data_IF_671175395535
#
_entry.id   IF_671175395535
#
_cell.length_a   1.000
_cell.length_b   1.000
_cell.length_c   1.000
_cell.angle_alpha   90.00
_cell.angle_beta   90.00
_cell.angle_gamma   90.00
#
_symmetry.space_group_name_H-M   'P 1'
#
loop_
_entity.id
_entity.type
_entity.pdbx_description
1 polymer ?
#
# COMPACT_ATOMS: atom_id res chain seq x y z
N UNK A 1 -11.20 -8.86 25.37
CA UNK A 1 -12.33 -9.63 26.56
C UNK A 1 -11.10 -10.28 27.88
N UNK A 2 -9.53 -9.86 26.77
CA UNK A 2 -8.46 -10.02 28.01
C UNK A 2 -8.18 -8.87 28.79
N UNK A 3 -9.12 -7.56 28.43
CA UNK A 3 -8.04 -6.42 29.03
C UNK A 3 -6.66 -6.02 28.50
N UNK A 4 -6.36 -6.82 27.44
CA UNK A 4 -5.02 -6.27 26.58
C UNK A 4 -5.16 -5.03 26.12
N UNK A 5 -3.71 -4.15 26.19
CA UNK A 5 -3.15 -2.80 25.36
C UNK A 5 -3.10 -3.63 23.82
N UNK A 6 -2.88 -4.19 23.30
CA UNK A 6 -2.14 -5.13 22.59
C UNK A 6 -2.39 -6.25 21.85
N UNK A 7 -2.72 -6.74 21.01
CA UNK A 7 -3.11 -7.64 20.60
C UNK A 7 -1.56 -7.60 18.99
N UNK A 8 -0.98 -8.97 18.95
CA UNK A 8 0.08 -8.75 17.85
C UNK A 8 -0.39 -10.46 17.43
N UNK A 9 -0.37 -10.87 15.99
CA UNK A 9 -0.22 -12.38 15.13
C UNK A 9 0.80 -12.04 13.99
N UNK A 10 1.26 -13.30 14.20
CA UNK A 10 2.04 -13.64 12.95
C UNK A 10 1.62 -14.40 11.53
N UNK A 11 1.93 -14.82 10.42
CA UNK A 11 1.86 -15.77 9.65
C UNK A 11 2.73 -16.57 9.87
N UNK A 12 2.74 -17.87 9.03
CA UNK A 12 3.34 -19.09 9.35
C UNK A 12 5.31 -19.05 9.74
N UNK A 13 5.66 -18.33 8.74
CA UNK A 13 7.00 -18.39 9.05
C UNK A 13 7.74 -16.49 9.93
N UNK A 14 6.50 -16.09 10.28
CA UNK A 14 6.51 -14.64 11.08
C UNK A 14 7.49 -13.53 10.26
N UNK A 15 7.63 -13.59 9.47
CA UNK A 15 7.85 -12.53 8.10
C UNK A 15 7.13 -11.22 8.21
N UNK A 16 5.50 -11.48 8.60
CA UNK A 16 4.56 -10.68 8.38
C UNK A 16 3.60 -10.52 9.82
N UNK A 17 3.73 -9.51 10.35
CA UNK A 17 2.44 -9.05 11.49
C UNK A 17 1.32 -8.07 11.37
N UNK A 18 0.39 -8.52 12.36
CA UNK A 18 -0.87 -7.73 12.62
C UNK A 18 -1.12 -7.03 13.57
N UNK A 19 -1.97 -6.41 13.60
CA UNK A 19 -1.94 -5.32 14.73
C UNK A 19 -3.52 -5.58 15.44
N UNK A 20 -4.08 -6.17 16.60
CA UNK A 20 -5.12 -5.35 17.04
C UNK A 20 -5.42 -5.14 17.77
N UNK A 21 -5.92 -3.85 18.10
CA UNK A 21 -6.38 -2.46 19.00
C UNK A 21 -6.97 -3.29 20.74
N UNK A 22 -6.43 -2.30 21.41
CA UNK A 22 -6.97 -2.76 22.95
C UNK A 22 -8.90 -2.63 22.74
N UNK A 23 -9.54 -2.51 21.61
CA UNK A 23 -11.41 -2.38 21.75
C UNK A 23 -11.19 -3.70 20.53
N UNK A 24 -10.35 -4.61 20.30
CA UNK A 24 -10.41 -5.99 19.59
C UNK A 24 -10.58 -5.40 18.13
N UNK A 25 -10.10 -4.36 17.33
CA UNK A 25 -10.59 -4.57 15.88
C UNK A 25 -9.33 -4.91 15.25
N UNK A 26 -9.43 -5.28 14.25
CA UNK A 26 -7.97 -5.71 13.43
C UNK A 26 -7.77 -4.60 12.73
N UNK A 27 -6.37 -3.57 12.76
CA UNK A 27 -5.86 -2.78 12.55
C UNK A 27 -5.65 -2.91 10.76
N UNK A 28 -6.22 -1.74 10.03
CA UNK A 28 -5.68 -1.34 8.97
C UNK A 28 -4.44 -1.33 8.20
N UNK A 29 -3.62 -2.69 7.36
CA UNK A 29 -1.97 -2.48 7.30
C UNK A 29 -1.32 -1.05 6.94
N UNK A 30 -2.28 -0.44 6.14
CA UNK A 30 -1.66 1.26 5.43
C UNK A 30 -1.80 1.88 6.90
N UNK A 31 -2.06 2.18 7.26
CA UNK A 31 -2.17 2.74 8.84
C UNK A 31 -1.29 2.17 9.51
N UNK A 32 -1.34 1.32 9.75
CA UNK A 32 -0.10 0.87 10.80
C UNK A 32 1.08 0.98 9.81
N UNK A 33 1.34 0.69 8.88
CA UNK A 33 2.89 1.27 8.08
C UNK A 33 2.66 2.66 8.02
N UNK A 34 1.94 3.75 8.15
CA UNK A 34 2.16 4.92 8.00
C UNK A 34 2.63 5.45 9.70
N UNK A 35 1.78 5.01 10.40
CA UNK A 35 2.35 5.20 11.82
C UNK A 35 3.79 4.65 12.59
N UNK A 36 4.16 3.31 11.80
CA UNK A 36 5.59 2.97 12.09
C UNK A 36 6.11 3.96 11.45
N UNK A 37 6.54 4.17 9.87
CA UNK A 37 7.13 4.97 9.07
C UNK A 37 7.14 6.99 9.77
N UNK A 38 5.97 6.86 10.36
CA UNK A 38 6.30 8.55 11.30
C UNK A 38 7.06 8.42 12.06
N UNK A 39 7.23 6.79 12.93
CA UNK A 39 7.98 6.86 14.13
C UNK A 39 9.76 7.06 13.54
N UNK A 40 10.05 6.14 12.27
CA UNK A 40 11.40 6.20 12.04
C UNK A 40 11.78 8.01 11.35
N UNK A 41 11.13 8.46 10.57
CA UNK A 41 11.05 9.63 9.45
C UNK A 41 11.93 9.64 8.47
N UNK A 42 12.65 10.45 8.19
CA UNK A 42 13.79 10.82 7.29
C UNK A 42 12.79 9.96 5.54
N UNK A 43 13.74 9.02 4.82
CA UNK A 43 13.58 8.66 3.94
C UNK A 43 12.70 7.11 4.21
N UNK A 44 11.54 6.89 3.63
CA UNK A 44 10.80 5.10 3.84
C UNK A 44 10.59 4.89 2.34
N UNK A 45 10.83 3.38 1.90
CA UNK A 45 10.20 2.69 1.08
C UNK A 45 9.25 2.31 0.94
N UNK A 46 8.00 2.20 0.19
CA UNK A 46 6.91 1.14 0.47
C UNK A 46 6.62 0.51 -0.89
N UNK A 47 5.33 -0.19 -1.37
CA UNK A 47 5.22 -0.87 -2.66
C UNK A 47 4.12 0.37 -3.55
N UNK A 48 4.09 0.37 -4.85
CA UNK A 48 2.91 0.72 -5.57
C UNK A 48 2.17 0.69 -4.62
N UNK A 49 1.28 -0.18 -4.22
CA UNK A 49 0.02 -0.28 -3.44
C UNK A 49 -0.11 -0.13 -2.49
N UNK A 50 0.91 0.94 -1.96
CA UNK A 50 0.58 1.35 -0.87
C UNK A 50 -0.51 2.64 -0.79
N UNK A 51 -1.12 2.99 -0.02
CA UNK A 51 -1.93 3.99 0.66
C UNK A 51 -2.02 5.19 0.69
N UNK A 52 -2.89 6.70 0.35
CA UNK A 52 -2.10 7.50 0.31
C UNK A 52 -2.11 8.01 1.78
N UNK A 53 -2.33 7.12 2.90
CA UNK A 53 -2.21 7.89 3.86
C UNK A 53 -0.81 7.91 4.42
N UNK A 54 0.16 6.96 3.41
CA UNK A 54 1.69 6.97 3.84
C UNK A 54 2.31 8.08 3.23
N UNK A 55 1.46 9.02 2.07
CA UNK A 55 2.35 10.24 1.46
C UNK A 55 1.85 11.30 2.94
N UNK A 56 0.91 11.49 3.28
CA UNK A 56 0.25 12.41 4.12
C UNK A 56 0.99 12.44 5.25
N UNK A 57 0.95 11.27 6.10
CA UNK A 57 1.53 11.07 7.06
C UNK A 57 3.17 11.60 7.05
N UNK A 58 4.16 10.79 6.17
CA UNK A 58 5.38 11.44 5.89
C UNK A 58 5.55 12.74 5.65
N UNK A 59 4.52 13.31 5.00
CA UNK A 59 4.66 14.87 4.63
C UNK A 59 4.70 15.81 5.64
N UNK A 60 3.89 15.39 6.40
CA UNK A 60 3.68 16.28 7.79
C UNK A 60 4.85 15.77 8.46
N UNK A 61 5.71 14.97 8.89
CA UNK A 61 6.84 14.61 9.27
C UNK A 61 8.08 15.37 8.62
N UNK A 62 8.26 15.98 7.65
CA UNK A 62 8.94 16.11 6.83
C UNK A 62 9.53 14.86 6.12
N UNK A 63 8.94 14.16 5.79
CA UNK A 63 10.05 12.83 5.65
C UNK A 63 9.57 12.33 3.73
N UNK A 64 10.30 11.65 3.41
CA UNK A 64 9.72 11.03 1.85
C UNK A 64 9.04 9.62 1.79
N UNK A 65 8.43 9.62 0.81
CA UNK A 65 8.09 8.27 0.61
C UNK A 65 8.51 7.74 -0.95
N UNK A 66 9.62 6.61 -1.11
CA UNK A 66 9.56 6.02 -2.66
C UNK A 66 8.78 4.73 -2.53
N UNK A 67 8.35 4.47 -3.75
CA UNK A 67 7.40 3.73 -4.51
C UNK A 67 8.71 2.36 -4.68
N UNK A 68 8.66 1.23 -4.73
CA UNK A 68 9.01 0.43 -5.65
C UNK A 68 7.86 -0.67 -5.74
N UNK A 69 8.39 -1.69 -6.75
CA UNK A 69 7.77 -2.86 -6.81
C UNK A 69 7.20 -3.78 -5.79
N UNK A 70 6.19 -4.30 -5.85
CA UNK A 70 5.08 -5.29 -4.85
C UNK A 70 6.77 -6.31 -4.62
N UNK A 71 6.96 -6.80 -3.07
CA UNK A 71 7.94 -7.74 -3.37
C UNK A 71 9.05 -7.44 -2.13
N UNK A 72 9.21 -7.91 -0.89
CA UNK A 72 10.37 -7.44 0.16
C UNK A 72 11.88 -7.66 -0.65
N UNK A 73 12.23 -8.26 -1.42
CA UNK A 73 13.07 -8.15 -2.16
C UNK A 73 13.74 -6.75 -2.49
N UNK A 74 12.56 -6.37 -3.35
CA UNK A 74 12.42 -5.07 -4.65
C UNK A 74 12.62 -4.18 -2.93
N UNK A 75 11.94 -3.75 -1.78
CA UNK A 75 11.95 -3.21 -0.48
C UNK A 75 13.03 -3.05 -0.20
N UNK A 76 13.80 -4.05 0.46
CA UNK A 76 15.55 -4.18 0.71
C UNK A 76 16.08 -3.27 0.01
N UNK A 77 15.79 -3.85 -1.68
CA UNK A 77 17.45 -3.18 -2.23
C UNK A 77 16.97 -1.26 -2.68
N UNK A 78 15.70 -1.61 -2.76
CA UNK A 78 15.52 0.27 -2.88
C UNK A 78 15.61 1.06 -1.45
N UNK A 79 15.29 0.62 -0.02
CA UNK A 79 16.42 0.94 0.99
C UNK A 79 17.70 1.09 0.94
N UNK A 80 18.21 -0.35 0.53
CA UNK A 80 20.09 0.47 0.25
C UNK A 80 20.75 1.21 -0.63
N UNK A 81 19.82 1.41 -1.71
CA UNK A 81 19.76 2.68 -2.88
C UNK A 81 19.85 3.76 -2.49
N UNK A 82 18.40 3.93 -1.39
CA UNK A 82 18.37 5.32 -1.43
C UNK A 82 19.05 5.87 -0.01
N UNK A 83 19.44 4.92 1.04
CA UNK A 83 19.73 5.00 2.31
C UNK A 83 18.51 5.70 3.30
N UNK A 84 17.51 4.73 3.33
CA UNK A 84 16.44 4.90 3.85
C UNK A 84 15.86 3.95 5.31
N UNK A 85 15.74 4.42 5.71
CA UNK A 85 15.43 4.35 7.56
C UNK A 85 14.38 3.07 7.55
N UNK A 86 13.70 3.16 6.69
CA UNK A 86 12.67 2.25 6.93
C UNK A 86 11.95 1.87 5.97
N UNK A 87 11.03 0.36 5.22
CA UNK A 87 10.73 0.31 4.59
C UNK A 87 9.73 -1.16 4.79
N UNK A 88 8.75 -1.03 4.13
CA UNK A 88 7.50 -1.98 4.13
C UNK A 88 6.53 -2.22 3.29
N UNK A 89 5.64 -3.21 2.82
CA UNK A 89 4.60 -3.33 2.35
C UNK A 89 3.47 -3.44 3.45
N UNK A 90 1.94 -2.75 2.27
CA UNK A 90 0.78 -2.94 3.58
C UNK A 90 0.16 -4.45 2.96
N UNK A 91 1.26 -5.49 3.53
CA UNK A 91 0.77 -6.80 4.20
C UNK A 91 1.41 -7.01 5.53
N UNK A 92 1.83 -6.08 6.15
CA UNK A 92 2.43 -6.83 7.29
C UNK A 92 4.21 -7.12 7.71
N UNK A 93 4.62 -7.55 6.00
CA UNK A 93 5.69 -7.22 5.76
C UNK A 93 6.75 -6.35 5.92
N UNK A 94 7.69 -5.93 6.51
CA UNK A 94 8.21 -4.50 7.16
C UNK A 94 9.83 -4.83 7.35
N UNK A 95 10.75 -4.57 6.84
CA UNK A 95 12.28 -4.29 6.57
C UNK A 95 12.51 -3.15 7.84
N UNK A 96 13.51 -3.38 8.35
CA UNK A 96 13.84 -2.87 10.03
C UNK A 96 15.64 -2.52 9.45
N UNK A 97 16.31 -1.63 8.57
CA UNK A 97 17.68 -1.65 8.24
C UNK A 97 18.75 -1.62 9.24
N UNK A 98 18.33 -1.02 10.67
CA UNK A 98 19.04 -0.64 11.83
C UNK A 98 19.39 -1.77 12.25
N UNK A 99 18.20 -3.38 12.09
CA UNK A 99 18.07 -4.19 12.56
C UNK A 99 19.06 -5.50 11.22
N UNK A 100 17.93 -5.79 10.74
CA UNK A 100 18.39 -6.87 9.11
C UNK A 100 17.32 -6.43 8.03
N UNK A 101 18.16 -6.86 6.82
CA UNK A 101 17.88 -6.77 5.73
C UNK A 101 17.03 -7.30 5.40
N UNK A 102 15.89 -7.97 6.18
CA UNK A 102 14.79 -8.68 5.88
C UNK A 102 13.75 -8.42 6.38
N UNK A 103 12.78 -8.83 5.92
CA UNK A 103 10.80 -8.85 6.66
C UNK A 103 11.33 -9.03 8.02
N UNK A 104 10.58 -8.61 9.10
CA UNK A 104 11.03 -9.30 10.72
C UNK A 104 9.75 -8.93 11.05
N UNK A 105 8.40 -9.65 11.45
CA UNK A 105 7.29 -9.20 11.96
C UNK A 105 7.35 -9.09 13.47
N UNK A 106 8.19 -10.13 14.48
CA UNK A 106 8.86 -9.92 15.18
C UNK A 106 9.45 -8.97 15.73
N UNK A 107 10.21 -7.80 15.46
CA UNK A 107 10.50 -6.75 15.51
C UNK A 107 9.53 -5.78 15.18
N UNK A 108 8.80 -6.27 14.38
CA UNK A 108 7.90 -5.23 13.66
C UNK A 108 6.98 -5.02 14.71
N UNK A 109 6.71 -6.08 15.81
CA UNK A 109 5.41 -5.99 16.63
C UNK A 109 6.02 -5.77 17.56
N UNK A 110 7.18 -5.39 18.20
CA UNK A 110 7.72 -4.81 19.26
C UNK A 110 7.75 -3.28 19.45
N UNK A 111 8.08 -3.17 17.78
CA UNK A 111 8.35 -1.78 17.39
C UNK A 111 6.89 -0.82 17.73
N UNK A 112 5.50 -1.65 17.34
CA UNK A 112 4.22 -1.73 17.35
C UNK A 112 3.99 -1.59 18.54
N UNK A 113 4.31 -2.54 19.64
CA UNK A 113 4.11 -2.02 21.46
C UNK A 113 5.02 -1.01 21.86
N UNK A 114 5.70 -0.44 21.32
CA UNK A 114 7.44 0.47 22.29
C UNK A 114 6.21 1.85 21.63
N UNK A 115 5.72 1.79 20.33
CA UNK A 115 4.83 3.04 20.35
C UNK A 115 3.27 3.30 21.00
N UNK A 116 2.87 2.26 21.02
CA UNK A 116 1.47 2.04 21.75
C UNK A 116 1.98 2.48 23.33
N UNK A 117 3.15 1.74 24.27
CA UNK A 117 3.77 2.28 25.32
C UNK A 117 3.62 3.70 25.39
N UNK A 118 4.87 4.45 24.79
CA UNK A 118 4.71 5.80 24.33
C UNK A 118 3.68 7.01 24.46
N UNK A 119 3.08 6.31 23.42
CA UNK A 119 1.95 7.96 22.92
C UNK A 119 0.81 7.37 23.00
N UNK A 120 -0.09 6.12 23.27
CA UNK A 120 -1.20 5.77 23.75
C UNK A 120 -2.00 4.83 23.13
N UNK A 121 -3.22 4.49 23.42
CA UNK A 121 -3.80 3.19 22.86
C UNK A 121 -3.87 3.45 21.04
N UNK A 122 -3.56 2.21 20.52
CA UNK A 122 -3.53 2.31 19.03
C UNK A 122 -4.77 2.92 18.54
N UNK A 123 -5.69 2.61 18.68
CA UNK A 123 -7.05 2.60 17.97
C UNK A 123 -7.23 4.61 17.73
N UNK A 124 -6.73 5.35 19.10
CA UNK A 124 -6.04 6.52 18.96
C UNK A 124 -4.98 6.63 17.93
N UNK A 125 -4.06 6.30 17.79
CA UNK A 125 -3.43 6.61 16.96
C UNK A 125 -3.35 6.59 15.28
N UNK A 126 -4.33 5.14 15.38
CA UNK A 126 -4.94 5.01 14.20
C UNK A 126 -5.90 5.89 13.53
N UNK A 127 -6.29 6.30 14.21
CA UNK A 127 -8.04 7.58 14.52
C UNK A 127 -6.98 8.97 13.80
N UNK A 128 -6.04 9.30 14.18
CA UNK A 128 -5.43 9.83 13.45
C UNK A 128 -4.98 10.08 12.49
N UNK A 129 -4.39 9.11 11.65
CA UNK A 129 -4.60 8.60 10.17
C UNK A 129 -5.91 8.63 9.49
N UNK A 130 -5.68 9.55 8.55
CA UNK A 130 -6.83 10.44 7.37
C UNK A 130 -7.43 8.56 6.87
N UNK A 131 -8.37 8.09 6.25
CA UNK A 131 -9.23 6.80 5.94
C UNK A 131 -9.89 6.97 4.34
N UNK A 132 -9.52 6.46 3.41
CA UNK A 132 -9.62 6.77 2.10
C UNK A 132 -10.62 6.06 1.61
N UNK A 133 -11.43 5.86 0.59
CA UNK A 133 -12.76 4.85 0.33
C UNK A 133 -11.34 4.19 -0.56
N UNK A 134 -11.37 2.46 -0.20
CA UNK A 134 -10.74 1.30 -1.12
C UNK A 134 -11.29 0.52 -1.91
N UNK A 135 -10.67 0.21 -3.03
CA UNK A 135 -11.62 -0.64 -3.74
C UNK A 135 -10.48 -1.51 -4.36
N UNK A 136 -10.57 -3.01 -4.36
CA UNK A 136 -10.27 -3.97 -4.97
C UNK A 136 -10.65 -4.95 -5.37
N UNK A 137 -10.57 -5.07 -6.66
CA UNK A 137 -11.30 -5.67 -7.65
C UNK A 137 -10.55 -6.08 -8.82
N UNK A 138 -10.77 -8.11 -8.77
CA UNK A 138 -10.02 -8.57 -9.58
C UNK A 138 -11.14 -8.80 -11.30
N UNK A 139 -10.19 -8.49 -12.11
CA UNK A 139 -10.98 -8.69 -13.41
C UNK A 139 -10.12 -10.15 -14.00
N UNK A 140 -11.47 -11.06 -14.14
CA UNK A 140 -10.93 -12.61 -15.25
C UNK A 140 -9.83 -11.98 -16.44
N UNK A 141 -8.84 -12.56 -16.69
CA UNK A 141 -7.95 -12.60 -17.80
C UNK A 141 -7.15 -13.38 -18.20
N UNK A 142 -7.03 -14.15 -19.23
CA UNK A 142 -6.03 -14.98 -19.33
C UNK A 142 -4.86 -14.23 -19.24
N UNK A 143 -3.46 -15.98 -19.27
CA UNK A 143 -2.50 -15.46 -19.44
C UNK A 143 -1.83 -14.18 -20.87
N UNK A 144 -2.38 -15.05 -21.86
CA UNK A 144 -2.23 -14.59 -23.04
C UNK A 144 -2.76 -13.59 -23.21
N UNK A 145 -4.32 -12.63 -22.84
CA UNK A 145 -5.00 -11.60 -22.84
C UNK A 145 -4.37 -10.36 -22.06
N UNK A 146 -4.15 -10.91 -20.74
CA UNK A 146 -2.81 -9.86 -20.57
C UNK A 146 -1.91 -9.18 -20.79
N UNK A 147 -0.98 -9.51 -22.11
CA UNK A 147 0.01 -9.08 -22.79
C UNK A 147 -0.62 -7.93 -23.75
N UNK A 148 -1.95 -8.01 -24.46
CA UNK A 148 -2.91 -7.64 -25.05
C UNK A 148 -3.33 -6.44 -24.79
N UNK A 149 -3.90 -6.42 -23.58
CA UNK A 149 -4.84 -5.77 -22.16
C UNK A 149 -3.80 -4.54 -22.33
N UNK A 150 -3.06 -5.11 -21.95
CA UNK A 150 -1.45 -3.86 -21.21
C UNK A 150 -0.76 -3.32 -22.32
N UNK A 151 -0.99 -3.35 -23.71
CA UNK A 151 0.07 -2.90 -25.10
C UNK A 151 -0.52 -1.83 -25.15
N UNK A 152 -1.43 -1.19 -24.78
CA UNK A 152 -1.72 0.69 -24.83
C UNK A 152 -2.73 0.88 -23.59
N UNK A 153 -2.82 0.14 -22.79
CA UNK A 153 -3.38 0.49 -21.35
C UNK A 153 -3.05 1.51 -20.97
N UNK A 154 -1.34 2.23 -20.67
CA UNK A 154 -1.36 3.20 -20.31
C UNK A 154 -1.90 4.63 -21.37
N UNK A 155 -1.57 4.66 -22.46
CA UNK A 155 -2.04 5.77 -23.06
C UNK A 155 -4.26 5.66 -23.15
N UNK A 156 -4.81 4.49 -23.31
CA UNK A 156 -5.72 4.68 -23.47
C UNK A 156 -6.59 5.53 -22.04
N UNK A 157 -5.38 5.07 -20.77
CA UNK A 157 -5.98 5.47 -19.38
C UNK A 157 -5.40 7.18 -19.24
N UNK A 158 -4.66 7.56 -20.31
CA UNK A 158 -4.40 8.63 -20.62
C UNK A 158 -5.49 9.60 -20.83
N UNK A 159 -5.92 8.87 -21.85
CA UNK A 159 -7.22 9.60 -22.65
C UNK A 159 -8.31 9.28 -22.08
N UNK A 160 -8.76 8.33 -21.19
CA UNK A 160 -10.65 8.02 -20.24
C UNK A 160 -10.06 9.48 -18.87
N UNK A 161 -8.47 9.69 -18.75
CA UNK A 161 -9.07 10.94 -17.40
C UNK A 161 -8.29 11.74 -17.42
N UNK A 162 -8.38 13.01 -17.50
CA UNK A 162 -8.19 14.55 -17.68
C UNK A 162 -7.00 14.88 -16.73
N UNK A 163 -7.53 14.60 -15.54
CA UNK A 163 -6.98 14.92 -13.88
C UNK A 163 -6.02 14.10 -13.81
N UNK A 164 -4.66 13.48 -14.39
CA UNK A 164 -3.84 12.66 -14.21
C UNK A 164 -2.24 13.62 -13.69
N UNK A 165 -2.61 13.33 -12.64
CA UNK A 165 -0.72 14.39 -12.12
C UNK A 165 0.34 13.77 -12.48
N UNK A 166 0.23 12.28 -12.03
CA UNK A 166 1.64 11.49 -12.73
C UNK A 166 1.16 9.84 -13.08
N UNK A 167 2.21 9.43 -13.66
CA UNK A 167 2.04 8.05 -13.92
C UNK A 167 3.31 7.23 -13.59
N UNK A 168 2.90 5.72 -13.23
CA UNK A 168 4.05 5.00 -12.49
C UNK A 168 4.03 3.71 -13.24
N UNK A 169 4.85 3.48 -14.03
CA UNK A 169 4.58 1.77 -14.47
C UNK A 169 5.71 0.80 -13.91
N UNK A 170 6.00 1.13 -12.61
CA UNK A 170 6.93 0.58 -12.26
C UNK A 170 6.70 -1.46 -11.82
N UNK A 171 5.73 -1.08 -11.56
CA UNK A 171 4.63 -2.58 -11.32
C UNK A 171 3.50 -2.75 -11.74
N UNK A 172 2.76 -2.76 -13.10
CA UNK A 172 1.72 -2.56 -13.92
C UNK A 172 1.73 -1.22 -14.00
N UNK A 173 0.21 0.14 -13.74
CA UNK A 173 0.34 0.99 -13.92
C UNK A 173 -0.69 1.55 -13.10
N UNK A 174 0.35 2.50 -12.80
CA UNK A 174 -0.77 3.50 -11.66
C UNK A 174 -0.56 4.11 -11.91
N UNK A 175 -1.83 5.46 -11.63
CA UNK A 175 -2.28 6.83 -11.98
C UNK A 175 -1.97 7.41 -10.88
N UNK A 176 -1.57 8.24 -10.61
CA UNK A 176 -1.87 9.24 -9.31
C UNK A 176 -2.61 10.43 -9.98
N UNK A 177 -4.07 11.47 -9.85
CA UNK A 177 -4.44 12.29 -10.04
C UNK A 177 -4.73 13.77 -9.16
N UNK A 178 -4.77 15.11 -9.25
CA UNK A 178 -4.82 16.02 -9.01
C UNK A 178 -5.28 16.31 -7.51
N UNK A 179 -6.05 15.48 -6.63
CA UNK A 179 -6.65 15.44 -6.03
C UNK A 179 -5.77 14.33 -4.92
N UNK A 180 -5.22 13.66 -5.60
CA UNK A 180 -4.42 12.35 -5.09
C UNK A 180 -4.84 11.10 -5.12
N UNK A 181 -6.00 10.50 -5.17
CA UNK A 181 -6.73 9.67 -5.69
C UNK A 181 -5.58 9.04 -6.46
N UNK A 182 -5.69 7.74 -6.80
CA UNK A 182 -5.02 7.01 -7.03
C UNK A 182 -5.58 5.51 -8.03
N UNK A 183 -5.22 4.97 -8.72
CA UNK A 183 -5.57 3.57 -9.31
C UNK A 183 -4.33 2.78 -9.94
N UNK A 184 -4.05 1.28 -9.50
CA UNK A 184 -3.08 0.66 -10.09
C UNK A 184 -3.78 -0.17 -10.58
N UNK A 185 -3.40 -0.62 -11.90
CA UNK A 185 -4.02 -2.22 -12.46
C UNK A 185 -2.76 -2.45 -12.69
N UNK A 186 -2.87 -3.71 -12.13
CA UNK A 186 -1.76 -4.81 -11.83
C UNK A 186 -2.35 -6.48 -12.47
N UNK A 187 -1.20 -6.52 -13.72
CA UNK A 187 -1.60 -8.34 -14.09
C UNK A 187 -1.17 -9.41 -12.75
N UNK A 188 -2.19 -10.27 -12.59
CA UNK A 188 -1.13 -11.22 -11.71
C UNK A 188 0.03 -12.14 -12.16
N UNK A 189 0.39 -12.20 -11.04
CA UNK A 189 1.79 -12.97 -11.90
C UNK A 189 1.74 -14.73 -11.96
N UNK A 190 0.72 -15.35 -11.30
CA UNK A 190 0.33 -16.79 -10.53
C UNK A 190 -1.28 -16.69 -11.38
N UNK A 191 -2.06 -16.30 -11.05
CA UNK A 191 -3.62 -16.13 -11.67
C UNK A 191 -4.01 -15.69 -12.89
N UNK A 192 -5.07 -15.94 -12.96
CA UNK A 192 -6.24 -15.42 -14.25
C UNK A 192 -6.60 -13.93 -14.46
N UNK A 193 -6.39 -13.43 -13.50
CA UNK A 193 -6.85 -12.07 -13.46
C UNK A 193 -5.95 -10.93 -13.27
N UNK A 194 -6.47 -9.25 -13.61
CA UNK A 194 -5.61 -7.90 -13.27
C UNK A 194 -6.38 -8.13 -12.26
N UNK A 195 -5.39 -7.29 -11.45
CA UNK A 195 -5.99 -6.80 -10.41
C UNK A 195 -6.04 -4.85 -10.25
N UNK A 196 -7.47 -4.53 -10.15
CA UNK A 196 -7.51 -3.31 -10.02
C UNK A 196 -7.17 -2.69 -8.23
N UNK A 197 -6.70 -1.98 -8.04
CA UNK A 197 -6.53 -1.62 -6.65
C UNK A 197 -6.22 0.42 -6.28
N UNK A 198 -7.32 0.50 -5.74
CA UNK A 198 -7.57 1.66 -5.92
C UNK A 198 -7.54 2.81 -4.38
N UNK A 199 -7.69 4.00 -4.25
CA UNK A 199 -7.96 5.07 -3.43
C UNK A 199 -8.43 5.91 -3.90
N UNK A 200 -9.54 6.65 -3.58
CA UNK A 200 -9.64 7.96 -3.66
C UNK A 200 -10.40 8.98 -2.42
N UNK A 201 -10.95 9.88 -1.72
CA UNK A 201 -10.99 11.00 -1.40
C UNK A 201 -13.06 10.66 -0.64
N UNK A 202 -13.44 10.07 -2.31
CA UNK A 202 -14.84 10.24 -1.63
C UNK A 202 -15.21 8.97 -2.57
N UNK A 203 -16.14 8.29 -2.36
CA UNK A 203 -17.01 7.33 -3.07
C UNK A 203 -17.33 7.35 -4.08
N UNK A 204 -17.81 8.10 -4.55
CA UNK A 204 -18.62 8.52 -5.97
C UNK A 204 -16.69 8.64 -7.20
N UNK A 205 -15.95 9.23 -6.54
CA UNK A 205 -14.68 9.05 -7.59
C UNK A 205 -14.14 7.67 -7.62
N UNK A 206 -14.14 6.91 -6.12
CA UNK A 206 -13.46 5.26 -6.43
C UNK A 206 -14.65 5.33 -7.05
N UNK A 207 -15.85 4.82 -7.31
CA UNK A 207 -16.42 4.09 -7.91
C UNK A 207 -16.19 4.82 -9.61
N UNK A 208 -16.18 5.84 -9.64
CA UNK A 208 -15.92 6.24 -10.95
C UNK A 208 -14.97 5.68 -12.18
N UNK A 209 -13.49 5.85 -11.52
CA UNK A 209 -12.48 5.28 -11.47
C UNK A 209 -12.43 3.68 -11.95
N UNK A 210 -13.11 2.97 -10.69
CA UNK A 210 -13.12 1.40 -10.95
C UNK A 210 -14.21 1.02 -12.32
N UNK A 211 -15.06 2.17 -12.40
CA UNK A 211 -16.37 1.52 -13.47
C UNK A 211 -15.56 1.82 -15.05
N UNK A 212 -14.51 2.98 -15.21
CA UNK A 212 -13.74 3.13 -15.98
C UNK A 212 -12.75 2.28 -16.47
N UNK A 213 -11.82 2.06 -15.34
CA UNK A 213 -10.83 0.64 -15.49
C UNK A 213 -11.20 -0.21 -16.07
N UNK A 214 -12.32 -1.14 -15.27
CA UNK A 214 -12.84 -2.06 -15.91
C UNK A 214 -13.23 -2.07 -17.54
N UNK A 215 -14.34 -0.93 -17.58
CA UNK A 215 -14.49 -0.92 -18.69
C UNK A 215 -13.32 -1.13 -20.13
N UNK A 216 -12.50 -0.59 -19.57
CA UNK A 216 -11.30 -0.33 -20.62
C UNK A 216 -10.35 -2.02 -20.72
N UNK A 217 -10.34 -2.71 -19.53
CA UNK A 217 -9.68 -4.08 -19.50
C UNK A 217 -10.67 -4.97 -20.20
N UNK A 218 -11.81 -5.12 -20.28
CA UNK A 218 -13.04 -5.64 -20.95
C UNK A 218 -12.70 -5.10 -21.97
N UNK A 219 -12.77 -3.93 -22.63
CA UNK A 219 -12.98 -3.17 -24.13
C UNK A 219 -11.49 -4.12 -24.97
N UNK A 220 -10.55 -4.13 -24.02
CA UNK A 220 -9.16 -4.98 -24.40
C UNK A 220 -8.91 -6.17 -24.71
N UNK A 221 -10.46 -7.08 -24.26
CA UNK A 221 -10.82 -8.49 -23.78
C UNK A 221 -11.45 -9.05 -25.29
N UNK A 222 -12.18 -8.31 -25.65
CA UNK A 222 -13.11 -7.97 -26.93
C UNK A 222 -12.28 -8.17 -27.90
#
# INVERSE_FOLDING_TARGET
ATGADLGIAHDGDADRMMAVDENGNISEFDKLLALISKNFGGTVVTTVDAGLCMDEVMEKVGGKVIRTKVGDVAVAESIIKNDATFGGEPSGTWVHPDFCMCPDGLLSGLRIAEIVSKEGPLSKLLNEISSYFSIREKVVCSKEDKLKVFENMEEQLKEEFDDIKYVNSIDGIRLTFDDGSWVLLRPSGTEDYIRITLEAKTEEKAELIRQKCVFLIEKNLS
#
